data_IF_361854575323
#
_entry.id   IF_361854575323
#
_cell.length_a   1.000
_cell.length_b   1.000
_cell.length_c   1.000
_cell.angle_alpha   90.00
_cell.angle_beta   90.00
_cell.angle_gamma   90.00
#
_symmetry.space_group_name_H-M   'P 1'
#
loop_
_entity.id
_entity.type
_entity.pdbx_description
1 polymer ?
#
# COMPACT_ATOMS: atom_id res chain seq x y z
N UNK A 1 -45.93 -28.66 -61.08
CA UNK A 1 -45.38 -28.60 -60.17
C UNK A 1 -43.85 -28.38 -60.49
N UNK A 2 -42.89 -27.37 -60.33
CA UNK A 2 -41.64 -27.27 -61.27
C UNK A 2 -40.73 -28.27 -59.93
N UNK A 3 -39.65 -29.14 -60.54
CA UNK A 3 -39.16 -29.67 -59.42
C UNK A 3 -37.69 -28.83 -59.38
N UNK A 4 -37.92 -27.49 -59.69
CA UNK A 4 -36.61 -26.68 -59.60
C UNK A 4 -36.78 -25.95 -57.89
N UNK A 5 -38.18 -26.11 -57.66
CA UNK A 5 -38.47 -25.05 -56.19
C UNK A 5 -38.05 -26.00 -55.36
N UNK A 6 -38.13 -27.48 -55.56
CA UNK A 6 -37.56 -27.98 -53.78
C UNK A 6 -36.00 -27.78 -53.85
N UNK A 7 -35.20 -28.33 -55.10
CA UNK A 7 -33.86 -27.90 -54.93
C UNK A 7 -33.24 -26.99 -54.37
N UNK A 8 -33.92 -25.72 -54.79
CA UNK A 8 -33.60 -24.24 -54.27
C UNK A 8 -33.70 -24.09 -53.00
N UNK A 9 -35.08 -24.37 -52.29
CA UNK A 9 -35.46 -24.59 -51.02
C UNK A 9 -34.38 -25.01 -50.40
N UNK A 10 -33.53 -26.83 -50.74
CA UNK A 10 -33.05 -27.10 -49.72
C UNK A 10 -31.60 -26.33 -49.85
N UNK A 11 -31.52 -25.90 -50.92
CA UNK A 11 -29.62 -24.89 -50.99
C UNK A 11 -30.11 -24.25 -50.32
N UNK A 12 -31.06 -23.05 -50.22
CA UNK A 12 -31.54 -21.94 -49.12
C UNK A 12 -31.47 -22.49 -47.61
N UNK A 13 -31.88 -23.64 -47.20
CA UNK A 13 -32.07 -24.32 -45.98
C UNK A 13 -30.55 -24.55 -45.68
N UNK A 14 -29.75 -25.35 -46.49
CA UNK A 14 -28.35 -25.20 -46.22
C UNK A 14 -27.47 -24.02 -45.85
N UNK A 15 -27.67 -23.22 -46.10
CA UNK A 15 -26.77 -22.14 -46.64
C UNK A 15 -27.31 -20.82 -45.41
N UNK A 16 -28.85 -21.57 -44.87
CA UNK A 16 -29.21 -20.81 -43.49
C UNK A 16 -28.43 -21.62 -41.95
N UNK A 17 -28.41 -22.97 -42.59
CA UNK A 17 -27.89 -23.35 -41.28
C UNK A 17 -26.51 -23.50 -41.15
N UNK A 18 -25.22 -23.30 -42.66
CA UNK A 18 -23.86 -22.75 -42.66
C UNK A 18 -23.88 -21.36 -41.62
N UNK A 19 -25.05 -20.38 -41.95
CA UNK A 19 -25.12 -19.07 -41.62
C UNK A 19 -25.04 -19.07 -40.01
N UNK A 20 -25.84 -19.93 -39.56
CA UNK A 20 -26.11 -20.19 -37.55
C UNK A 20 -25.07 -20.54 -37.69
N UNK A 21 -24.76 -21.64 -37.85
CA UNK A 21 -23.14 -22.38 -37.27
C UNK A 21 -21.84 -21.50 -37.57
N UNK A 22 -21.97 -20.91 -38.48
CA UNK A 22 -21.09 -19.72 -38.52
C UNK A 22 -21.06 -18.44 -37.39
N UNK A 23 -22.60 -18.07 -37.30
CA UNK A 23 -22.55 -16.68 -35.90
C UNK A 23 -22.14 -17.39 -34.67
N UNK A 24 -22.79 -18.77 -34.48
CA UNK A 24 -22.34 -19.27 -33.10
C UNK A 24 -20.75 -19.33 -33.20
N UNK A 25 -19.79 -19.88 -33.82
CA UNK A 25 -18.48 -20.00 -33.81
C UNK A 25 -18.16 -18.58 -33.84
N UNK A 26 -18.42 -17.91 -34.27
CA UNK A 26 -18.10 -16.56 -34.21
C UNK A 26 -18.02 -15.79 -32.86
N UNK A 27 -19.22 -16.42 -32.37
CA UNK A 27 -19.34 -15.36 -30.97
C UNK A 27 -18.74 -16.19 -30.13
N UNK A 28 -18.25 -17.45 -30.03
CA UNK A 28 -17.11 -18.78 -29.31
C UNK A 28 -16.44 -18.00 -29.49
N UNK A 29 -15.13 -17.93 -30.93
CA UNK A 29 -14.18 -17.59 -31.08
C UNK A 29 -14.17 -16.04 -30.40
N UNK A 30 -14.64 -15.11 -30.33
CA UNK A 30 -15.14 -13.48 -30.03
C UNK A 30 -14.58 -13.88 -28.39
N UNK A 31 -15.39 -14.88 -27.56
CA UNK A 31 -15.19 -14.82 -26.03
C UNK A 31 -14.00 -15.54 -25.77
N UNK A 32 -13.33 -16.29 -26.62
CA UNK A 32 -12.22 -16.95 -26.57
C UNK A 32 -10.80 -15.78 -26.74
N UNK A 33 -11.27 -15.26 -27.62
CA UNK A 33 -10.00 -13.79 -28.51
C UNK A 33 -10.31 -12.71 -27.10
N UNK A 34 -11.03 -12.58 -26.38
CA UNK A 34 -11.77 -11.97 -25.47
C UNK A 34 -11.20 -12.26 -23.94
N UNK A 35 -10.80 -13.83 -23.92
CA UNK A 35 -10.32 -14.13 -22.52
C UNK A 35 -8.77 -14.06 -22.65
N UNK A 36 -8.17 -14.18 -24.33
CA UNK A 36 -7.00 -14.79 -24.40
C UNK A 36 -6.46 -13.21 -24.20
N UNK A 37 -6.99 -12.12 -24.83
CA UNK A 37 -6.56 -11.11 -24.56
C UNK A 37 -7.00 -10.84 -23.06
N UNK A 38 -7.39 -10.82 -21.90
CA UNK A 38 -6.79 -10.48 -20.78
C UNK A 38 -5.67 -11.54 -20.14
N UNK A 39 -5.45 -12.76 -20.69
CA UNK A 39 -4.73 -13.62 -20.29
C UNK A 39 -3.17 -12.96 -20.35
N UNK A 40 -3.06 -12.46 -21.73
CA UNK A 40 -2.14 -11.89 -22.39
C UNK A 40 -2.20 -10.61 -21.62
N UNK A 41 -2.85 -9.69 -21.59
CA UNK A 41 -2.91 -8.44 -20.84
C UNK A 41 -2.03 -8.75 -19.11
N UNK A 42 -2.92 -9.90 -18.57
CA UNK A 42 -1.92 -10.12 -17.33
C UNK A 42 -0.61 -10.75 -17.44
N UNK A 43 0.03 -11.15 -18.01
CA UNK A 43 1.34 -11.91 -18.48
C UNK A 43 2.46 -10.64 -19.02
N UNK A 44 1.57 -9.06 -19.24
CA UNK A 44 2.04 -8.03 -19.80
C UNK A 44 2.25 -6.92 -18.72
N UNK A 45 1.17 -7.35 -17.61
CA UNK A 45 1.47 -6.22 -16.66
C UNK A 45 3.14 -6.06 -15.91
N UNK A 46 3.22 -4.84 -15.06
CA UNK A 46 4.29 -4.89 -14.49
C UNK A 46 4.20 -5.44 -13.22
N UNK A 47 5.33 -6.25 -12.81
CA UNK A 47 5.42 -6.83 -11.68
C UNK A 47 6.37 -5.86 -10.63
N UNK A 48 5.37 -5.57 -10.08
CA UNK A 48 6.24 -4.71 -9.10
C UNK A 48 6.92 -5.03 -7.65
N UNK A 49 7.83 -5.04 -7.35
CA UNK A 49 8.66 -5.15 -6.46
C UNK A 49 9.40 -4.34 -5.42
N UNK A 50 9.63 -4.94 -3.99
CA UNK A 50 10.39 -4.14 -3.30
C UNK A 50 11.52 -4.47 -2.76
N UNK A 51 12.48 -4.04 -2.44
CA UNK A 51 13.91 -4.65 -2.33
C UNK A 51 14.20 -3.86 -0.89
N UNK A 52 14.37 -3.87 0.46
CA UNK A 52 15.25 -3.40 1.18
C UNK A 52 16.63 -3.66 1.55
N UNK A 53 17.27 -2.49 1.66
CA UNK A 53 18.72 -2.57 1.94
C UNK A 53 18.84 -1.66 3.15
N UNK A 54 19.64 -2.84 4.55
CA UNK A 54 20.01 -1.82 5.25
C UNK A 54 21.42 -1.54 5.64
N UNK A 55 21.98 -0.25 6.09
CA UNK A 55 22.60 0.30 6.72
C UNK A 55 23.49 -0.17 8.27
N UNK A 56 23.88 -0.90 8.82
CA UNK A 56 23.71 -1.19 9.95
C UNK A 56 25.18 -0.51 10.57
N UNK A 57 25.00 0.14 12.14
CA UNK A 57 26.08 0.39 13.00
C UNK A 57 27.10 -1.12 12.94
N UNK A 58 28.12 -0.44 13.72
CA UNK A 58 29.25 -1.46 14.53
C UNK A 58 28.55 -2.60 15.87
N UNK A 59 26.85 -2.20 15.95
CA UNK A 59 26.78 -3.26 16.75
C UNK A 59 25.78 -4.35 16.27
N UNK A 60 25.61 -3.89 14.82
CA UNK A 60 24.67 -4.61 13.96
C UNK A 60 23.02 -4.39 13.76
N UNK A 61 22.99 -2.41 13.98
CA UNK A 61 21.61 -2.13 13.94
C UNK A 61 21.18 -1.45 12.73
N UNK A 62 19.76 -1.71 12.04
CA UNK A 62 19.65 -1.00 11.14
C UNK A 62 19.38 0.51 11.55
N UNK A 63 20.15 1.26 11.01
CA UNK A 63 20.61 3.08 11.17
C UNK A 63 19.79 3.30 10.08
N UNK A 64 19.80 3.00 8.51
CA UNK A 64 19.49 3.50 7.46
C UNK A 64 18.66 1.84 6.81
N UNK A 65 17.93 2.70 5.77
CA UNK A 65 17.17 2.32 4.89
C UNK A 65 16.95 2.43 4.20
N UNK A 66 17.16 1.74 2.83
CA UNK A 66 16.68 2.27 1.42
C UNK A 66 15.88 1.25 0.60
N UNK A 67 14.54 1.46 0.09
CA UNK A 67 13.45 0.73 -0.53
C UNK A 67 13.89 0.88 -1.99
N UNK A 68 14.12 -0.18 -2.52
CA UNK A 68 13.93 -0.14 -4.21
C UNK A 68 12.62 -0.80 -4.73
N UNK A 69 12.42 0.05 -5.43
CA UNK A 69 11.17 -0.44 -5.98
C UNK A 69 11.49 -0.72 -7.62
N UNK A 70 10.99 -2.21 -7.86
CA UNK A 70 11.52 -2.62 -8.94
C UNK A 70 10.15 -3.10 -9.78
N UNK A 71 10.77 -3.19 -11.03
CA UNK A 71 9.55 -3.51 -11.96
C UNK A 71 10.36 -5.01 -12.91
N UNK A 72 9.89 -6.29 -12.65
CA UNK A 72 10.57 -7.30 -12.93
C UNK A 72 9.62 -7.86 -14.31
N UNK A 73 8.25 -7.47 -14.80
CA UNK A 73 7.33 -7.78 -15.56
C UNK A 73 7.27 -6.72 -16.75
N UNK A 74 6.06 -6.83 -17.19
CA UNK A 74 6.16 -6.28 -18.72
C UNK A 74 6.16 -4.85 -18.62
N UNK A 75 6.27 -3.74 -19.63
CA UNK A 75 7.05 -2.34 -19.76
C UNK A 75 5.78 -1.33 -19.62
N UNK A 76 6.65 -0.53 -18.33
CA UNK A 76 6.10 0.34 -17.53
C UNK A 76 6.19 1.91 -17.65
N UNK A 77 5.18 2.69 -17.79
CA UNK A 77 5.50 4.33 -18.30
C UNK A 77 5.00 4.82 -17.48
N UNK A 78 5.84 6.83 -17.10
CA UNK A 78 4.95 7.63 -15.76
C UNK A 78 5.42 6.60 -14.77
N UNK A 79 5.71 6.04 -14.79
CA UNK A 79 6.04 5.54 -13.38
C UNK A 79 6.62 6.61 -12.18
N UNK A 80 5.68 6.34 -11.39
CA UNK A 80 5.74 7.47 -9.97
C UNK A 80 5.38 5.94 -8.55
N UNK A 81 5.72 6.90 -7.35
CA UNK A 81 5.37 6.24 -6.02
C UNK A 81 5.77 7.29 -4.92
N UNK A 82 4.63 7.05 -4.39
CA UNK A 82 4.29 7.98 -3.01
C UNK A 82 4.36 6.89 -1.54
N UNK A 83 5.44 7.18 -0.53
CA UNK A 83 5.84 6.79 0.85
C UNK A 83 5.27 7.20 1.65
N UNK A 84 3.91 6.62 2.47
CA UNK A 84 3.70 7.32 3.97
C UNK A 84 3.76 6.77 4.76
N UNK A 85 4.49 7.21 5.95
CA UNK A 85 4.87 6.42 6.97
C UNK A 85 4.02 7.28 8.00
N UNK A 86 3.41 6.24 9.79
CA UNK A 86 2.94 6.93 10.36
C UNK A 86 3.67 5.93 11.54
N UNK A 87 2.84 6.14 13.29
CA UNK A 87 3.11 5.64 13.93
C UNK A 87 1.75 5.04 14.71
N UNK A 88 1.37 4.26 14.72
CA UNK A 88 0.14 3.47 14.94
C UNK A 88 -0.45 2.97 16.08
N UNK A 89 -1.22 3.38 17.61
CA UNK A 89 -0.50 3.38 19.11
C UNK A 89 -2.61 2.74 18.74
N UNK A 90 -1.99 1.35 19.47
CA UNK A 90 -3.40 0.99 19.88
C UNK A 90 -4.13 1.56 21.32
N UNK A 91 -4.82 1.99 21.83
CA UNK A 91 -5.66 2.54 23.09
C UNK A 91 -6.76 1.30 23.62
N UNK A 92 -6.70 0.81 24.68
CA UNK A 92 -7.90 -0.22 25.11
C UNK A 92 -8.09 0.91 26.20
N UNK A 93 -9.41 1.00 26.41
CA UNK A 93 -10.58 1.66 27.24
C UNK A 93 -11.62 0.49 27.20
N UNK A 94 -11.41 -0.43 28.96
CA UNK A 94 -12.14 -1.37 29.19
C UNK A 94 -13.38 -0.27 29.79
N UNK A 95 -13.59 0.84 30.01
CA UNK A 95 -14.81 1.11 30.09
C UNK A 95 -15.83 1.66 29.26
N UNK A 96 -15.41 1.28 28.17
CA UNK A 96 -16.16 1.61 26.68
C UNK A 96 -16.35 0.90 26.12
N UNK A 97 -18.01 0.90 25.33
CA UNK A 97 -18.46 -0.77 24.37
C UNK A 97 -17.25 -0.57 23.50
N UNK A 98 -17.00 0.25 22.85
CA UNK A 98 -15.77 0.28 21.82
C UNK A 98 -14.60 0.32 22.73
N UNK A 99 -13.51 -0.61 22.85
CA UNK A 99 -12.67 -0.90 23.95
C UNK A 99 -11.37 -0.71 23.39
N UNK A 100 -11.25 -0.42 21.72
CA UNK A 100 -10.07 -0.41 21.12
C UNK A 100 -10.19 0.97 19.98
N UNK A 101 -9.47 1.86 20.53
CA UNK A 101 -9.17 3.19 19.22
C UNK A 101 -7.44 3.01 19.20
N UNK A 102 -7.33 3.01 17.98
CA UNK A 102 -6.22 3.28 17.06
C UNK A 102 -6.36 4.88 17.07
N UNK A 103 -4.91 5.01 17.52
CA UNK A 103 -4.31 6.79 17.12
C UNK A 103 -3.59 6.35 16.13
N UNK A 104 -3.62 7.83 15.38
CA UNK A 104 -2.57 7.06 14.28
C UNK A 104 -1.64 8.86 13.80
N UNK A 105 -0.49 8.88 13.66
CA UNK A 105 -0.05 10.51 13.89
C UNK A 105 1.02 9.95 12.64
N UNK A 106 0.85 10.64 12.13
CA UNK A 106 1.56 10.71 10.54
C UNK A 106 3.17 11.04 10.60
N UNK A 107 4.06 10.55 9.71
CA UNK A 107 5.26 11.15 9.98
C UNK A 107 6.26 11.83 8.55
N UNK A 108 6.43 12.71 8.49
CA UNK A 108 6.43 13.38 7.39
C UNK A 108 8.00 13.21 7.02
N UNK A 109 8.28 13.24 5.72
CA UNK A 109 9.77 13.07 5.58
C UNK A 109 10.53 11.70 5.79
N UNK A 110 9.94 11.36 6.40
CA UNK A 110 10.91 10.05 6.72
C UNK A 110 10.74 9.14 5.59
N UNK A 111 10.96 8.77 4.00
CA UNK A 111 11.07 8.71 3.07
C UNK A 111 11.11 9.93 1.74
N UNK A 112 12.36 10.09 1.10
CA UNK A 112 12.38 10.65 -0.01
C UNK A 112 12.88 9.64 -1.42
N UNK A 113 12.29 10.00 -2.25
CA UNK A 113 11.91 8.78 -3.28
C UNK A 113 13.01 9.81 -4.66
N UNK A 114 14.06 8.96 -5.67
CA UNK A 114 14.46 9.58 -6.36
C UNK A 114 14.50 7.76 -7.94
N UNK A 115 14.90 8.56 -8.83
CA UNK A 115 14.50 7.59 -10.06
C UNK A 115 15.85 7.30 -10.26
N UNK A 116 16.02 5.76 -10.28
CA UNK A 116 17.18 5.27 -10.12
C UNK A 116 17.62 4.47 -11.84
N UNK A 117 16.23 4.10 -12.92
CA UNK A 117 16.48 4.17 -14.23
C UNK A 117 15.18 4.18 -14.39
N UNK A 118 14.68 3.57 -15.97
CA UNK A 118 13.65 3.53 -16.68
C UNK A 118 12.61 2.78 -15.83
N UNK A 119 13.00 1.64 -15.45
CA UNK A 119 12.05 0.45 -14.64
C UNK A 119 12.54 0.48 -13.08
N UNK A 120 12.84 1.30 -12.50
CA UNK A 120 13.45 1.28 -10.92
C UNK A 120 14.19 2.75 -10.15
N UNK A 121 12.62 2.80 -9.36
CA UNK A 121 12.85 3.90 -8.24
C UNK A 121 12.72 3.87 -6.97
N UNK A 122 14.10 3.98 -6.11
CA UNK A 122 14.96 3.78 -4.97
C UNK A 122 14.40 5.14 -4.39
N UNK A 123 13.93 4.83 -3.35
CA UNK A 123 13.28 5.44 -2.02
C UNK A 123 14.19 5.36 -1.04
N UNK A 124 14.71 6.25 -0.40
CA UNK A 124 15.69 6.30 0.80
C UNK A 124 14.96 6.80 1.99
N UNK A 125 15.77 6.51 3.40
CA UNK A 125 15.33 7.28 4.46
C UNK A 125 16.60 8.41 4.70
N UNK A 126 15.89 9.31 5.03
CA UNK A 126 17.08 10.57 5.41
C UNK A 126 17.83 10.65 5.73
N UNK A 127 18.99 10.77 5.30
CA UNK A 127 20.79 10.91 4.86
C UNK A 127 21.11 12.48 5.63
N UNK A 128 20.56 12.97 6.95
CA UNK A 128 21.10 14.26 7.58
C UNK A 128 22.02 14.17 7.93
N UNK A 129 22.95 15.29 7.04
CA UNK A 129 24.26 15.71 7.45
C UNK A 129 24.61 15.97 9.19
N UNK A 130 23.28 16.37 9.52
CA UNK A 130 23.14 16.44 11.06
C UNK A 130 23.54 15.23 12.09
N UNK A 131 21.95 14.47 11.37
CA UNK A 131 21.69 13.38 12.03
C UNK A 131 22.55 11.79 11.10
N UNK A 132 23.61 11.74 11.86
CA UNK A 132 24.57 11.01 11.35
C UNK A 132 23.33 9.03 12.04
N UNK A 133 22.69 9.03 12.58
CA UNK A 133 21.96 7.87 12.84
C UNK A 133 20.85 7.58 12.56
N UNK A 134 20.58 7.99 11.28
CA UNK A 134 19.51 8.00 10.58
C UNK A 134 17.80 7.66 10.83
N UNK A 135 17.18 7.50 10.19
CA UNK A 135 15.97 7.68 10.93
C UNK A 135 15.52 6.44 11.26
N UNK A 136 15.68 5.15 10.91
CA UNK A 136 15.57 3.75 11.30
C UNK A 136 15.92 3.81 13.00
N UNK A 137 17.53 4.12 13.66
CA UNK A 137 17.92 4.12 14.42
C UNK A 137 17.10 5.17 15.80
N UNK A 138 16.63 6.45 14.71
CA UNK A 138 15.58 7.59 15.69
C UNK A 138 14.34 6.76 15.91
N UNK A 139 13.75 6.19 15.32
CA UNK A 139 11.83 5.88 15.59
C UNK A 139 12.91 4.63 16.29
N UNK A 140 13.97 3.68 16.39
CA UNK A 140 13.75 2.57 17.39
C UNK A 140 13.73 3.44 18.99
N UNK A 141 14.64 4.59 18.76
CA UNK A 141 14.94 5.08 19.95
C UNK A 141 13.61 5.74 20.70
N UNK A 142 12.92 6.20 19.70
CA UNK A 142 11.42 6.97 20.10
C UNK A 142 10.29 6.25 20.79
N UNK A 143 10.38 5.03 19.86
CA UNK A 143 9.63 3.86 20.18
C UNK A 143 9.76 3.17 21.70
N UNK A 144 11.21 2.67 21.83
CA UNK A 144 11.63 2.38 23.41
C UNK A 144 11.18 3.32 24.27
N UNK A 145 11.62 4.71 23.80
CA UNK A 145 10.78 5.94 25.03
C UNK A 145 9.59 6.21 25.36
N UNK A 146 9.18 5.86 24.24
CA UNK A 146 7.35 6.22 24.09
C UNK A 146 6.60 4.90 25.28
N UNK A 147 7.48 3.66 24.80
CA UNK A 147 6.71 2.59 25.66
C UNK A 147 7.07 2.38 27.10
N UNK A 148 8.06 3.82 27.78
CA UNK A 148 8.40 3.61 29.15
C UNK A 148 7.57 4.89 29.83
N UNK A 149 7.42 6.61 28.86
CA UNK A 149 7.13 7.38 29.37
C UNK A 149 5.60 7.33 29.09
N UNK A 150 4.61 6.30 28.39
CA UNK A 150 3.25 6.00 28.54
C UNK A 150 2.57 5.16 29.95
N UNK A 151 3.62 5.20 30.71
CA UNK A 151 3.01 4.49 31.94
C UNK A 151 2.75 5.26 33.16
N UNK A 152 3.46 6.62 32.93
CA UNK A 152 2.80 7.82 34.08
C UNK A 152 0.67 8.11 33.59
N UNK A 153 0.92 8.25 32.32
CA UNK A 153 -0.60 8.30 31.72
C UNK A 153 -1.34 7.27 31.99
N UNK A 154 -1.00 6.34 31.66
CA UNK A 154 -1.85 4.98 31.73
C UNK A 154 -2.38 4.93 33.29
N UNK A 155 -1.38 5.28 34.72
CA UNK A 155 -1.77 5.19 35.79
C UNK A 155 -2.57 6.25 36.14
N UNK A 156 -2.25 7.40 35.46
CA UNK A 156 -3.29 8.76 35.68
C UNK A 156 -4.67 8.54 35.29
N UNK A 157 -5.21 7.83 33.79
CA UNK A 157 -6.18 7.21 34.01
C UNK A 157 -6.42 6.19 34.77
N UNK A 158 -6.32 4.99 34.84
CA UNK A 158 -6.77 4.19 35.85
C UNK A 158 -7.33 4.42 37.22
N UNK A 159 -6.74 5.99 37.83
CA UNK A 159 -6.81 6.18 38.80
C UNK A 159 -8.83 6.87 38.76
N UNK A 160 -9.13 7.12 37.25
CA UNK A 160 -10.13 7.94 37.18
C UNK A 160 -11.70 6.69 36.71
N UNK A 161 -10.90 5.39 37.37
CA UNK A 161 -11.78 3.94 36.38
C UNK A 161 -11.71 3.32 37.16
N UNK A 162 -12.78 2.51 37.66
CA UNK A 162 -12.49 0.82 38.05
C UNK A 162 -12.11 0.11 37.10
N UNK A 163 -11.65 0.77 35.87
CA UNK A 163 -11.69 -0.15 34.43
C UNK A 163 -10.11 -0.44 34.37
N UNK A 164 -9.34 -1.66 33.56
CA UNK A 164 -8.13 -1.06 32.90
C UNK A 164 -8.38 -0.85 31.75
N UNK A 165 -6.67 0.21 32.01
CA UNK A 165 -6.38 1.21 30.35
C UNK A 165 -5.10 0.93 29.94
N UNK A 166 -5.48 0.91 28.63
CA UNK A 166 -3.74 0.31 28.33
C UNK A 166 -3.57 1.31 27.14
N UNK A 167 -2.10 1.87 26.81
CA UNK A 167 -1.76 2.43 25.48
C UNK A 167 -0.42 1.04 25.09
N UNK A 168 -0.68 1.08 24.01
CA UNK A 168 0.15 0.17 23.12
C UNK A 168 1.62 0.87 23.14
N UNK A 169 2.52 -0.25 22.52
CA UNK A 169 3.89 0.21 22.48
C UNK A 169 4.35 1.40 21.27
N UNK A 170 3.35 1.21 20.28
CA UNK A 170 3.08 1.72 19.24
C UNK A 170 3.98 0.88 18.05
N UNK A 171 3.39 1.09 16.69
CA UNK A 171 4.19 0.60 15.36
C UNK A 171 4.43 1.92 14.40
N UNK A 172 5.56 1.69 14.20
CA UNK A 172 6.10 2.57 12.96
C UNK A 172 5.60 1.48 11.91
N UNK A 173 4.37 2.35 10.75
CA UNK A 173 3.84 1.28 9.52
C UNK A 173 4.12 2.09 8.37
N UNK A 174 4.51 1.79 7.14
CA UNK A 174 4.80 2.45 6.08
C UNK A 174 3.93 1.40 4.72
N UNK A 175 3.35 2.61 3.94
CA UNK A 175 2.78 2.64 3.26
C UNK A 175 3.18 3.02 1.63
N UNK A 176 3.18 2.50 0.73
CA UNK A 176 4.06 2.86 -0.81
C UNK A 176 2.41 2.81 -1.22
N UNK A 177 1.91 4.11 -2.30
CA UNK A 177 1.47 4.01 -3.45
C UNK A 177 2.30 4.01 -5.08
N UNK A 178 1.92 3.06 -5.96
CA UNK A 178 2.77 2.69 -6.91
C UNK A 178 1.73 3.20 -8.16
N UNK A 179 2.08 4.36 -9.12
CA UNK A 179 1.32 4.84 -10.29
C UNK A 179 2.40 4.18 -11.21
N UNK A 180 1.20 4.03 -12.25
CA UNK A 180 2.15 4.26 -13.63
C UNK A 180 1.08 3.98 -15.13
N UNK A 181 1.70 4.04 -16.27
CA UNK A 181 1.23 3.88 -17.70
C UNK A 181 1.49 2.54 -18.09
N UNK A 182 0.44 1.43 -18.19
CA UNK A 182 0.92 0.07 -18.53
C UNK A 182 0.74 0.36 -20.23
N UNK A 183 1.45 -0.90 -21.06
CA UNK A 183 1.91 -1.10 -22.49
C UNK A 183 0.55 -0.67 -23.28
N UNK A 184 -0.26 -0.69 -22.73
CA UNK A 184 -1.78 -0.24 -23.61
C UNK A 184 -2.33 1.17 -23.23
N UNK A 185 -1.60 1.75 -22.02
CA UNK A 185 -1.70 3.39 -21.69
C UNK A 185 -2.63 3.17 -21.05
N UNK A 186 -3.00 2.30 -19.97
CA UNK A 186 -4.19 2.20 -19.19
C UNK A 186 -3.26 3.18 -18.18
N UNK A 187 -3.51 3.49 -16.85
CA UNK A 187 -3.28 3.92 -15.70
C UNK A 187 -3.86 3.17 -14.35
N UNK A 188 -2.63 2.58 -13.98
CA UNK A 188 -2.48 1.58 -12.79
C UNK A 188 -2.03 2.44 -11.42
N UNK A 189 -3.06 2.14 -10.23
CA UNK A 189 -2.64 2.84 -9.22
C UNK A 189 -2.77 1.56 -8.11
N UNK A 190 -1.16 1.07 -7.68
CA UNK A 190 -1.22 -0.35 -6.96
C UNK A 190 -1.06 0.40 -5.68
N UNK A 191 -1.20 -0.40 -4.56
CA UNK A 191 -0.95 -0.03 -2.90
C UNK A 191 -0.21 -1.54 -2.39
N UNK A 192 0.91 -0.91 -1.59
CA UNK A 192 1.44 -1.61 -0.51
C UNK A 192 1.30 -2.00 0.62
N UNK A 193 1.59 -2.58 1.38
CA UNK A 193 1.91 -2.93 2.84
C UNK A 193 3.48 -2.51 2.83
N UNK A 194 4.32 -2.43 3.64
CA UNK A 194 5.72 -2.29 3.31
C UNK A 194 6.74 -2.06 5.02
N UNK A 195 5.75 -2.24 5.73
CA UNK A 195 6.00 -2.35 7.58
C UNK A 195 6.77 -3.69 7.94
N UNK A 196 6.84 -4.67 6.84
CA UNK A 196 7.45 -6.05 7.54
C UNK A 196 8.44 -6.45 6.39
N UNK A 197 9.18 -7.48 6.49
CA UNK A 197 10.14 -7.70 5.48
C UNK A 197 9.72 -8.72 4.48
N UNK A 198 9.63 -7.67 3.56
CA UNK A 198 8.69 -7.97 2.07
C UNK A 198 7.27 -6.96 2.18
N UNK A 199 7.10 -6.85 0.94
CA UNK A 199 5.98 -5.74 0.33
C UNK A 199 4.97 -6.49 0.01
N UNK A 200 3.48 -6.36 0.67
CA UNK A 200 2.19 -6.91 0.86
C UNK A 200 1.17 -6.08 0.20
N UNK A 201 1.03 -6.74 -1.06
CA UNK A 201 -0.43 -5.42 -1.95
C UNK A 201 -1.66 -5.51 -0.99
N UNK A 202 -1.63 -4.75 -1.53
CA UNK A 202 -3.25 -4.14 -0.48
C UNK A 202 -4.21 -4.04 -1.49
N UNK A 203 -5.69 -4.05 -1.18
CA UNK A 203 -6.64 -3.55 -2.03
C UNK A 203 -6.51 -2.34 -2.04
N UNK A 204 -7.20 -1.88 -3.64
CA UNK A 204 -7.35 -0.60 -4.13
C UNK A 204 -7.94 0.19 -2.91
N UNK A 205 -9.24 -0.24 -2.57
CA UNK A 205 -9.88 0.42 -1.56
C UNK A 205 -9.68 0.84 0.01
N UNK A 206 -8.71 -0.25 0.47
CA UNK A 206 -8.32 0.07 1.72
C UNK A 206 -6.54 1.25 1.71
N UNK A 207 -5.67 1.21 0.45
CA UNK A 207 -4.92 1.67 0.03
C UNK A 207 -5.35 3.42 0.08
N UNK A 208 -6.59 3.64 -0.53
CA UNK A 208 -6.91 4.97 -0.81
C UNK A 208 -7.74 5.40 0.44
N UNK A 209 -8.08 4.35 1.55
CA UNK A 209 -8.71 4.77 2.83
C UNK A 209 -7.77 5.48 3.58
N UNK A 210 -6.13 4.79 3.13
CA UNK A 210 -5.37 4.73 4.75
C UNK A 210 -4.72 6.47 3.80
N UNK A 211 -4.36 6.62 2.71
CA UNK A 211 -3.45 7.60 1.93
C UNK A 211 -4.80 8.83 2.13
N UNK A 212 -6.00 8.65 1.87
CA UNK A 212 -6.86 9.90 2.53
C UNK A 212 -6.92 10.34 3.85
N UNK A 213 -7.33 9.64 5.17
CA UNK A 213 -6.93 9.41 6.11
C UNK A 213 -5.53 10.45 6.51
N UNK A 214 -4.57 9.63 6.00
CA UNK A 214 -2.68 10.36 6.48
C UNK A 214 -2.61 11.66 5.84
N UNK A 215 -3.09 11.73 4.65
CA UNK A 215 -2.43 13.10 4.01
C UNK A 215 -3.27 14.17 4.90
N UNK A 216 -4.68 13.72 5.06
CA UNK A 216 -5.47 14.86 5.66
C UNK A 216 -4.80 15.33 7.76
N UNK A 217 -4.40 14.12 7.68
CA UNK A 217 -4.32 14.63 9.18
C UNK A 217 -2.47 15.52 9.59
N UNK A 218 -2.98 15.91 10.52
CA UNK A 218 -1.42 16.70 11.31
C UNK A 218 -0.35 15.78 11.93
N UNK A 219 1.04 15.82 11.06
CA UNK A 219 1.86 15.02 11.63
C UNK A 219 2.80 15.80 11.62
N UNK A 220 4.21 15.65 12.32
CA UNK A 220 5.61 15.51 12.92
C UNK A 220 6.44 14.85 11.50
N UNK A 221 7.41 16.29 11.35
CA UNK A 221 8.36 16.08 10.44
C UNK A 221 9.21 15.38 11.95
N UNK A 222 9.71 13.67 10.57
CA UNK A 222 10.87 12.56 11.32
C UNK A 222 12.02 13.57 12.86
N UNK A 223 12.41 14.86 11.71
CA UNK A 223 13.30 15.42 12.38
C UNK A 223 12.81 16.01 14.01
N UNK A 224 11.27 16.12 13.98
CA UNK A 224 10.86 16.86 15.11
C UNK A 224 10.01 15.63 16.28
N UNK A 225 10.28 14.16 15.45
CA UNK A 225 9.82 13.69 15.89
C UNK A 225 10.30 13.22 17.83
N UNK A 226 9.74 13.03 18.89
CA UNK A 226 10.18 12.22 20.28
C UNK A 226 8.82 11.71 20.55
N UNK A 227 9.16 10.78 21.74
CA UNK A 227 8.01 9.77 22.69
C UNK A 227 7.97 10.84 23.12
N UNK A 228 8.13 12.08 23.97
CA UNK A 228 7.67 13.44 24.39
C UNK A 228 6.04 13.97 23.42
N UNK A 229 6.47 13.99 22.37
CA UNK A 229 5.64 14.90 21.54
C UNK A 229 4.40 13.79 21.16
N UNK A 230 4.66 12.62 20.65
CA UNK A 230 3.97 11.22 20.31
C UNK A 230 2.78 11.21 21.61
N UNK A 231 3.49 10.87 22.89
CA UNK A 231 2.52 10.87 24.20
C UNK A 231 1.44 12.31 24.45
N UNK A 232 2.20 13.43 24.23
CA UNK A 232 1.43 14.73 24.18
C UNK A 232 0.17 14.41 22.90
N UNK A 233 0.67 14.28 21.88
CA UNK A 233 -0.07 14.03 20.44
C UNK A 233 -1.53 13.35 21.35
N UNK A 234 -1.13 11.57 21.49
CA UNK A 234 -2.23 10.98 22.00
C UNK A 234 -2.90 11.39 23.31
N UNK A 235 -2.42 12.08 24.40
CA UNK A 235 -3.49 12.68 25.92
C UNK A 235 -4.33 13.61 25.34
N UNK A 236 -4.37 14.05 23.54
CA UNK A 236 -5.34 15.27 23.34
C UNK A 236 -6.24 14.35 22.19
N UNK A 237 -5.73 13.55 21.60
CA UNK A 237 -6.61 12.81 20.69
C UNK A 237 -7.54 11.41 21.99
N UNK A 238 -7.17 11.14 22.79
CA UNK A 238 -7.88 11.03 23.67
C UNK A 238 -8.92 11.92 24.78
N UNK A 239 -8.34 12.91 25.00
CA UNK A 239 -9.85 14.11 25.07
C UNK A 239 -11.04 14.45 24.47
N UNK A 240 -10.84 14.25 22.89
CA UNK A 240 -11.77 14.25 21.92
C UNK A 240 -12.06 13.15 21.52
#
# INVERSE_FOLDING_TARGET
MPRNQLGQVMISVMALLVSISAVVITSTTNKLMEQQMEITKVEKRPLINFKGNYETDENGFAIRESLAIHNEGGLMEEFDSKMLTFFDIGVWDYSKDDVEKHIVVPIKNYYFGFTTGALQKEIVTYDNKFFKEGNNKKIIEVTREFSKLKEPLEQKQAKKSNYHFEIGGGEFKTYCKVEYKDIYGEKQELYYDVSTSGAKKISTKQGKSIFEKIESSTGFDIEEVSASKLLDYVEKEMKD
#
